data_IF_755562571012
#
_entry.id   IF_755562571012
#
_cell.length_a   1.000
_cell.length_b   1.000
_cell.length_c   1.000
_cell.angle_alpha   90.00
_cell.angle_beta   90.00
_cell.angle_gamma   90.00
#
_symmetry.space_group_name_H-M   'P 1'
#
loop_
_entity.id
_entity.type
_entity.pdbx_description
1 polymer ?
#
# COMPACT_ATOMS: atom_id res chain seq x y z
N UNK A 1 44.89 68.92 -28.40
CA UNK A 1 44.95 67.27 -29.13
C UNK A 1 44.37 66.34 -27.85
N UNK A 2 43.17 66.87 -27.57
CA UNK A 2 42.56 66.24 -26.39
C UNK A 2 41.54 65.14 -26.72
N UNK A 3 40.89 65.23 -27.95
CA UNK A 3 39.69 64.51 -28.46
C UNK A 3 40.07 62.77 -28.97
N UNK A 4 41.15 62.62 -29.30
CA UNK A 4 41.86 61.14 -29.46
C UNK A 4 42.14 60.13 -28.49
N UNK A 5 41.98 60.76 -27.01
CA UNK A 5 42.04 59.95 -25.68
C UNK A 5 40.89 59.30 -25.55
N UNK A 6 39.98 60.62 -25.47
CA UNK A 6 38.40 59.92 -24.84
C UNK A 6 37.72 58.89 -25.58
N UNK A 7 37.56 58.81 -27.19
CA UNK A 7 37.34 58.28 -27.56
C UNK A 7 38.45 56.53 -27.68
N UNK A 8 39.09 56.53 -27.21
CA UNK A 8 40.06 55.18 -27.24
C UNK A 8 39.34 54.53 -25.86
N UNK A 9 39.45 55.34 -24.26
CA UNK A 9 39.03 55.06 -23.90
C UNK A 9 37.59 54.48 -23.38
N UNK A 10 36.92 54.94 -24.51
CA UNK A 10 35.26 55.01 -24.36
C UNK A 10 35.18 53.52 -24.50
N UNK A 11 36.02 53.20 -25.82
CA UNK A 11 36.22 51.83 -26.50
C UNK A 11 36.89 50.76 -25.73
N UNK A 12 37.51 50.59 -24.91
CA UNK A 12 38.11 50.04 -24.02
C UNK A 12 37.36 49.82 -23.08
N UNK A 13 36.56 50.48 -22.26
CA UNK A 13 35.39 50.31 -20.95
C UNK A 13 34.37 49.78 -21.82
N UNK A 14 33.96 50.05 -22.79
CA UNK A 14 32.86 49.30 -23.70
C UNK A 14 33.01 48.21 -24.19
N UNK A 15 34.48 47.65 -24.35
CA UNK A 15 34.97 46.69 -24.83
C UNK A 15 34.64 45.54 -23.40
N UNK A 16 35.41 45.91 -22.25
CA UNK A 16 35.17 45.16 -21.22
C UNK A 16 34.06 45.17 -20.67
N UNK A 17 33.37 45.97 -20.79
CA UNK A 17 31.95 46.23 -19.58
C UNK A 17 30.80 44.80 -20.89
N UNK A 18 31.47 44.35 -22.32
CA UNK A 18 31.10 43.23 -22.80
C UNK A 18 31.22 42.13 -22.69
N UNK A 19 32.71 41.68 -22.41
CA UNK A 19 33.27 40.97 -21.77
C UNK A 19 32.67 40.16 -20.59
N UNK A 20 32.95 41.59 -19.64
CA UNK A 20 32.36 41.31 -18.30
C UNK A 20 30.88 40.51 -18.53
N UNK A 21 30.08 41.02 -19.41
CA UNK A 21 28.78 40.94 -19.63
C UNK A 21 28.54 39.14 -20.09
N UNK A 22 29.37 38.80 -20.82
CA UNK A 22 29.71 37.71 -21.34
C UNK A 22 30.38 36.73 -20.42
N UNK A 23 30.83 36.54 -20.00
CA UNK A 23 31.80 36.07 -18.88
C UNK A 23 30.24 35.95 -17.40
N UNK A 24 30.09 36.88 -16.95
CA UNK A 24 28.71 37.49 -16.25
C UNK A 24 27.70 36.45 -16.71
N UNK A 25 27.08 36.33 -17.57
CA UNK A 25 26.34 36.02 -18.52
C UNK A 25 26.26 34.20 -18.45
N UNK A 26 27.81 33.59 -18.80
CA UNK A 26 27.85 32.08 -18.65
C UNK A 26 27.84 32.03 -17.24
N UNK A 27 28.28 32.91 -16.22
CA UNK A 27 28.24 32.09 -14.63
C UNK A 27 27.13 32.14 -14.47
N UNK A 28 25.87 33.29 -14.87
CA UNK A 28 24.66 33.02 -14.35
C UNK A 28 23.91 31.96 -14.80
N UNK A 29 24.66 31.86 -16.35
CA UNK A 29 23.51 30.51 -16.62
C UNK A 29 24.36 29.26 -16.27
N UNK A 30 25.72 28.62 -16.05
CA UNK A 30 25.54 27.54 -14.57
C UNK A 30 25.37 27.56 -13.74
N UNK A 31 25.40 28.55 -13.16
CA UNK A 31 24.36 28.47 -12.04
C UNK A 31 22.88 28.47 -12.02
N UNK A 32 22.50 29.35 -12.76
CA UNK A 32 20.94 28.82 -12.46
C UNK A 32 20.49 27.13 -13.15
N UNK A 33 21.34 26.71 -13.73
CA UNK A 33 21.57 25.21 -14.32
C UNK A 33 21.35 24.51 -12.75
N UNK A 34 22.60 24.53 -12.41
CA UNK A 34 23.36 23.84 -11.31
C UNK A 34 22.27 24.32 -9.98
N UNK A 35 21.35 24.91 -10.39
CA UNK A 35 20.10 25.59 -8.92
C UNK A 35 18.73 24.23 -9.23
N UNK A 36 18.96 24.71 -10.70
CA UNK A 36 17.90 24.27 -11.14
C UNK A 36 17.47 22.11 -11.09
N UNK A 37 18.99 21.67 -11.76
CA UNK A 37 18.97 20.35 -11.75
C UNK A 37 19.11 20.40 -9.77
N UNK A 38 19.23 20.81 -9.34
CA UNK A 38 19.41 20.91 -7.48
C UNK A 38 18.27 20.63 -7.01
N UNK A 39 17.39 21.71 -7.32
CA UNK A 39 16.02 21.87 -7.26
C UNK A 39 14.95 20.62 -7.74
N UNK A 40 15.50 20.35 -8.57
CA UNK A 40 14.73 19.36 -9.31
C UNK A 40 14.87 17.67 -9.00
N UNK A 41 15.76 17.60 -8.58
CA UNK A 41 16.47 15.88 -7.81
C UNK A 41 16.42 16.57 -6.18
N UNK A 42 15.62 17.79 -5.56
CA UNK A 42 15.29 17.60 -4.17
C UNK A 42 13.49 17.34 -4.04
N UNK A 43 12.91 17.53 -5.49
CA UNK A 43 11.58 17.76 -5.67
C UNK A 43 11.29 16.19 -5.89
N UNK A 44 12.31 15.49 -6.83
CA UNK A 44 11.75 14.36 -6.73
C UNK A 44 12.23 13.37 -5.77
N UNK A 45 13.69 13.62 -4.53
CA UNK A 45 13.23 12.85 -3.69
C UNK A 45 12.34 12.99 -2.89
N UNK A 46 11.91 13.86 -2.04
CA UNK A 46 10.76 14.36 -1.65
C UNK A 46 9.52 13.55 -2.36
N UNK A 47 9.33 13.80 -3.70
CA UNK A 47 8.32 13.22 -3.92
C UNK A 47 8.38 11.31 -4.24
N UNK A 48 9.90 10.95 -4.03
CA UNK A 48 9.93 9.42 -3.39
C UNK A 48 9.45 9.14 -2.44
N UNK A 49 9.89 10.24 -1.09
CA UNK A 49 9.90 10.06 0.11
C UNK A 49 8.55 9.89 0.56
N UNK A 50 7.49 10.74 -0.16
CA UNK A 50 6.40 11.63 0.32
C UNK A 50 5.19 9.58 0.04
N UNK A 51 5.64 9.15 -1.29
CA UNK A 51 4.96 8.28 -1.88
C UNK A 51 5.04 6.62 -0.79
N UNK A 52 6.44 6.72 -0.61
CA UNK A 52 7.08 5.48 0.44
C UNK A 52 6.26 5.82 1.82
N UNK A 53 5.77 6.91 2.25
CA UNK A 53 5.03 7.12 3.33
C UNK A 53 3.89 7.04 2.96
N UNK A 54 2.74 7.66 1.95
CA UNK A 54 1.53 7.22 1.79
C UNK A 54 1.20 6.00 1.50
N UNK A 55 2.41 4.70 1.17
CA UNK A 55 2.24 3.80 0.78
C UNK A 55 2.14 2.91 2.59
N UNK A 56 3.50 2.91 3.27
CA UNK A 56 3.26 2.71 4.05
C UNK A 56 2.03 2.63 5.35
N UNK A 57 1.27 3.89 5.58
CA UNK A 57 0.17 4.46 6.26
C UNK A 57 -1.18 3.88 5.25
N UNK A 58 -1.19 3.80 4.02
CA UNK A 58 -2.37 2.62 3.55
C UNK A 58 -1.53 1.42 3.55
N UNK A 59 -0.66 0.65 3.86
CA UNK A 59 -0.24 -0.77 4.47
C UNK A 59 -0.92 -0.94 5.76
N UNK A 60 -0.52 0.00 6.79
CA UNK A 60 -0.77 -0.09 7.86
C UNK A 60 -2.43 -0.04 8.07
N UNK A 61 -3.10 0.64 7.71
CA UNK A 61 -4.59 0.61 7.51
C UNK A 61 -5.40 -0.63 6.56
N UNK A 62 -4.65 -0.95 5.52
CA UNK A 62 -5.36 -2.43 4.98
C UNK A 62 -4.63 -3.10 6.12
N UNK A 63 -3.67 -3.72 6.60
CA UNK A 63 -3.65 -4.51 7.84
C UNK A 63 -4.22 -4.61 9.06
N UNK A 64 -4.55 -3.42 9.47
CA UNK A 64 -5.80 -3.34 10.41
C UNK A 64 -7.09 -3.71 9.62
N UNK A 65 -7.53 -3.29 8.52
CA UNK A 65 -8.77 -3.58 8.07
C UNK A 65 -8.72 -4.90 8.18
N UNK A 66 -8.14 -5.70 7.48
CA UNK A 66 -7.76 -6.96 7.54
C UNK A 66 -7.72 -8.21 9.07
N UNK A 67 -7.42 -7.41 10.06
CA UNK A 67 -7.02 -7.95 11.23
C UNK A 67 -8.80 -7.74 11.84
N UNK A 68 -9.48 -6.58 11.51
CA UNK A 68 -10.64 -6.59 12.29
C UNK A 68 -11.62 -7.54 11.22
N UNK A 69 -11.41 -7.57 10.39
CA UNK A 69 -12.41 -8.68 9.50
C UNK A 69 -12.19 -10.16 10.05
N UNK A 70 -10.71 -10.35 10.01
CA UNK A 70 -10.04 -11.87 10.39
C UNK A 70 -11.40 -11.94 12.03
N UNK A 71 -11.30 -11.08 12.81
CA UNK A 71 -11.80 -11.00 14.36
C UNK A 71 -13.16 -11.19 14.10
N UNK A 72 -13.85 -10.42 13.15
CA UNK A 72 -15.60 -10.96 13.28
C UNK A 72 -16.47 -11.71 12.22
N UNK A 73 -14.97 -12.31 11.11
CA UNK A 73 -15.15 -14.20 10.96
C UNK A 73 -14.96 -15.06 11.75
N UNK A 74 -13.87 -14.66 12.81
CA UNK A 74 -13.73 -15.84 13.73
C UNK A 74 -14.62 -15.82 14.52
N UNK A 75 -15.63 -14.44 14.85
CA UNK A 75 -16.60 -14.36 15.94
C UNK A 75 -18.17 -14.46 15.40
N UNK A 76 -18.31 -14.59 14.19
CA UNK A 76 -19.58 -15.17 13.11
C UNK A 76 -19.16 -16.80 13.58
N UNK A 77 -17.90 -17.58 13.06
CA UNK A 77 -18.09 -18.60 13.06
C UNK A 77 -18.27 -19.52 14.38
N UNK A 78 -17.64 -19.08 15.17
CA UNK A 78 -18.04 -19.07 16.47
C UNK A 78 -19.54 -19.06 17.05
N UNK A 79 -20.39 -18.30 16.29
CA UNK A 79 -21.77 -18.02 17.12
C UNK A 79 -22.50 -17.83 15.44
N UNK A 80 -22.96 -18.98 14.67
CA UNK A 80 -23.74 -18.13 13.88
C UNK A 80 -24.84 -18.48 14.03
N UNK A 81 -25.43 -17.32 13.82
CA UNK A 81 -26.65 -16.54 14.28
C UNK A 81 -28.44 -17.79 13.80
N UNK A 82 -28.77 -18.52 14.83
CA UNK A 82 -29.67 -19.43 14.36
C UNK A 82 -30.38 -19.15 13.66
N UNK A 83 -31.17 -18.58 13.27
CA UNK A 83 -31.98 -17.41 12.71
C UNK A 83 -32.13 -17.99 11.31
N UNK A 84 -30.37 -17.63 10.74
CA UNK A 84 -30.05 -17.52 9.00
C UNK A 84 -29.64 -19.70 8.54
N UNK A 85 -29.15 -20.30 9.67
CA UNK A 85 -28.74 -21.65 9.26
C UNK A 85 -27.58 -21.37 9.14
N UNK A 86 -26.70 -20.72 8.42
CA UNK A 86 -25.27 -20.50 8.08
C UNK A 86 -25.07 -19.33 8.09
N UNK A 87 -24.24 -18.80 7.83
CA UNK A 87 -23.32 -17.29 7.77
C UNK A 87 -22.66 -16.84 7.24
N UNK A 88 -22.90 -15.90 5.96
CA UNK A 88 -21.77 -15.89 4.90
C UNK A 88 -20.46 -15.07 6.38
N UNK A 89 -19.50 -15.74 5.92
CA UNK A 89 -17.83 -15.10 6.17
C UNK A 89 -17.97 -13.84 5.25
N UNK A 90 -17.19 -12.51 6.01
CA UNK A 90 -16.86 -11.58 5.12
C UNK A 90 -15.46 -11.52 4.68
N UNK A 91 -15.26 -10.74 3.32
CA UNK A 91 -13.86 -10.92 2.40
C UNK A 91 -13.44 -9.25 1.95
N UNK A 92 -14.28 -8.67 2.03
CA UNK A 92 -14.27 -6.89 2.09
C UNK A 92 -12.96 -6.78 1.93
N UNK A 93 -12.13 -6.74 3.03
CA UNK A 93 -10.92 -5.90 3.25
C UNK A 93 -9.90 -7.16 2.07
N UNK A 94 -10.00 -8.32 2.25
CA UNK A 94 -9.01 -9.10 1.28
C UNK A 94 -9.44 -9.20 0.12
N UNK A 95 -10.64 -8.68 -0.18
CA UNK A 95 -10.54 -8.43 -1.45
C UNK A 95 -9.92 -6.75 -2.14
N UNK A 96 -9.25 -5.79 -1.43
CA UNK A 96 -9.00 -5.19 -1.51
C UNK A 96 -7.32 -5.46 -1.25
N UNK A 97 -7.12 -6.28 -0.46
CA UNK A 97 -5.23 -6.86 -0.18
C UNK A 97 -4.67 -7.67 -1.76
N UNK A 98 -5.60 -8.73 -2.05
CA UNK A 98 -5.02 -9.95 -2.87
C UNK A 98 -4.15 -9.60 -4.00
N UNK A 99 -4.74 -8.54 -4.67
CA UNK A 99 -3.83 -8.10 -5.39
C UNK A 99 -2.64 -7.22 -5.77
N UNK A 100 -2.46 -6.64 -3.86
CA UNK A 100 -1.32 -5.75 -3.94
C UNK A 100 -0.35 -6.15 -3.02
N UNK A 101 -0.71 -7.27 -2.67
CA UNK A 101 0.40 -8.48 -1.35
C UNK A 101 1.12 -7.65 -0.58
N UNK A 102 0.98 -6.14 0.42
CA UNK A 102 2.28 -5.37 0.92
C UNK A 102 2.78 -6.02 1.47
N UNK A 103 2.54 -7.57 2.23
CA UNK A 103 3.24 -8.09 3.04
C UNK A 103 4.57 -9.14 2.60
N UNK A 104 5.24 -9.41 4.19
CA UNK A 104 6.32 -10.58 3.85
C UNK A 104 6.12 -11.91 3.49
N UNK A 105 6.43 -12.42 2.47
CA UNK A 105 5.75 -13.56 1.74
C UNK A 105 5.62 -14.62 2.84
N UNK A 106 5.75 -14.94 4.10
CA UNK A 106 5.62 -15.85 5.02
C UNK A 106 3.83 -15.41 5.64
N UNK A 107 3.75 -14.03 6.09
CA UNK A 107 2.20 -13.50 6.31
C UNK A 107 1.49 -13.47 4.99
N UNK A 108 2.00 -13.06 3.50
CA UNK A 108 1.09 -13.33 2.52
C UNK A 108 0.53 -14.30 2.59
N UNK A 109 1.39 -15.76 2.66
CA UNK A 109 0.65 -16.92 2.41
C UNK A 109 -0.20 -17.25 3.42
N UNK A 110 0.16 -17.24 4.77
CA UNK A 110 -0.81 -17.21 5.95
C UNK A 110 -2.35 -16.53 5.85
N UNK A 111 -1.91 -15.16 5.75
CA UNK A 111 -3.81 -14.49 5.59
C UNK A 111 -4.02 -15.14 3.75
N UNK A 112 -3.40 -15.42 2.83
CA UNK A 112 -4.16 -16.03 1.62
C UNK A 112 -4.74 -17.66 1.98
N UNK A 113 -3.90 -18.12 2.61
CA UNK A 113 -4.38 -19.68 3.36
C UNK A 113 -5.69 -19.55 4.11
N UNK A 114 -5.92 -18.22 4.75
CA UNK A 114 -6.93 -18.11 5.84
C UNK A 114 -7.80 -17.67 4.92
N UNK A 115 -7.59 -17.09 4.09
CA UNK A 115 -9.03 -16.38 2.76
C UNK A 115 -9.79 -17.48 1.83
N UNK A 116 -8.39 -18.30 1.83
CA UNK A 116 -9.17 -19.53 0.71
C UNK A 116 -9.81 -20.01 1.98
N UNK A 117 -9.69 -20.44 3.18
CA UNK A 117 -10.90 -21.73 3.51
C UNK A 117 -11.92 -20.77 3.76
N UNK A 118 -12.05 -19.27 4.30
CA UNK A 118 -12.90 -18.58 4.00
C UNK A 118 -13.82 -18.53 2.57
N UNK A 119 -13.54 -18.51 1.89
CA UNK A 119 -13.71 -18.86 0.33
C UNK A 119 -14.34 -20.38 0.02
N UNK A 120 -13.99 -21.15 0.74
CA UNK A 120 -14.23 -22.42 0.56
C UNK A 120 -15.20 -22.69 1.84
N UNK A 121 -15.51 -22.33 2.81
CA UNK A 121 -16.75 -22.01 3.21
C UNK A 121 -17.97 -21.31 3.46
N UNK A 122 -17.78 -20.21 2.43
CA UNK A 122 -18.76 -19.62 1.67
C UNK A 122 -19.34 -20.21 0.23
N UNK A 123 -18.20 -20.83 -0.40
CA UNK A 123 -19.09 -21.81 -1.29
C UNK A 123 -20.01 -22.94 -1.11
N UNK A 124 -19.50 -23.31 0.25
CA UNK A 124 -20.38 -24.50 0.81
C UNK A 124 -21.70 -23.81 1.19
N UNK A 125 -21.48 -22.80 2.02
CA UNK A 125 -23.00 -21.90 2.65
C UNK A 125 -23.59 -22.18 1.54
N UNK A 126 -23.00 -21.19 0.35
CA UNK A 126 -24.43 -20.62 -1.00
C UNK A 126 -24.64 -21.75 -1.57
N UNK A 127 -23.80 -23.11 -1.84
CA UNK A 127 -24.31 -24.35 -2.31
C UNK A 127 -25.54 -25.05 -1.74
N UNK A 128 -25.34 -24.64 0.06
CA UNK A 128 -26.56 -25.46 1.16
C UNK A 128 -27.26 -24.62 0.41
N UNK A 129 -27.28 -23.19 0.46
CA UNK A 129 -28.89 -22.35 0.45
C UNK A 129 -29.62 -22.06 -0.78
N UNK A 130 -28.85 -22.86 -2.03
CA UNK A 130 -29.58 -22.72 -3.24
C UNK A 130 -30.70 -24.20 -3.59
N UNK A 131 -30.31 -25.81 -2.39
CA UNK A 131 -31.59 -26.44 -2.63
C UNK A 131 -31.24 -26.86 -1.15
N UNK A 132 -32.79 -26.71 -0.63
CA UNK A 132 -33.26 -26.55 1.09
C UNK A 132 -32.97 -28.40 1.27
N UNK A 133 -33.30 -28.98 0.66
CA UNK A 133 -33.22 -30.51 0.64
C UNK A 133 -32.02 -30.77 0.97
N UNK A 134 -30.92 -30.39 -0.14
CA UNK A 134 -29.55 -30.56 -0.28
C UNK A 134 -29.12 -30.00 0.89
N UNK A 135 -29.60 -29.11 1.71
CA UNK A 135 -29.24 -28.52 2.74
C UNK A 135 -29.11 -29.09 3.93
N UNK A 136 -30.17 -29.78 4.41
CA UNK A 136 -30.25 -30.46 5.47
C UNK A 136 -29.44 -31.62 5.61
N UNK A 137 -29.24 -32.47 4.67
CA UNK A 137 -28.24 -33.11 3.80
C UNK A 137 -26.73 -32.71 3.84
N UNK A 138 -26.46 -32.01 3.57
CA UNK A 138 -24.63 -31.19 3.25
C UNK A 138 -24.66 -30.48 5.04
N UNK A 139 -25.61 -29.91 5.65
CA UNK A 139 -24.94 -29.84 7.04
C UNK A 139 -25.23 -31.27 7.76
N UNK A 140 -25.93 -32.41 7.34
CA UNK A 140 -25.49 -33.67 7.82
C UNK A 140 -24.27 -34.35 7.64
N UNK A 141 -23.78 -33.98 6.42
CA UNK A 141 -22.23 -33.89 5.97
C UNK A 141 -21.24 -33.52 6.66
N UNK A 142 -20.09 -34.16 7.38
CA UNK A 142 -19.43 -33.82 7.81
C UNK A 142 -18.71 -32.26 7.52
N UNK A 143 -18.96 -31.84 6.16
CA UNK A 143 -18.38 -31.21 5.18
C UNK A 143 -18.43 -29.69 6.15
N UNK A 144 -19.36 -29.32 6.04
CA UNK A 144 -19.43 -27.83 6.24
C UNK A 144 -19.01 -27.86 7.57
N UNK A 145 -19.72 -28.50 8.63
CA UNK A 145 -19.03 -28.71 10.04
C UNK A 145 -17.87 -29.13 10.67
N UNK A 146 -16.59 -29.38 9.39
CA UNK A 146 -15.15 -29.62 9.71
C UNK A 146 -14.74 -28.35 8.85
N UNK A 147 -15.04 -27.72 7.85
CA UNK A 147 -14.93 -26.47 7.26
C UNK A 147 -14.80 -25.32 8.22
N UNK A 148 -16.31 -25.20 8.74
CA UNK A 148 -16.41 -24.30 9.97
C UNK A 148 -15.38 -24.53 11.39
N UNK A 149 -14.65 -25.45 11.40
CA UNK A 149 -13.42 -25.63 12.39
C UNK A 149 -12.51 -25.45 11.48
N UNK A 150 -12.48 -26.05 10.44
CA UNK A 150 -10.84 -25.24 9.47
C UNK A 150 -10.76 -24.22 9.55
N UNK A 151 -11.70 -23.25 9.56
CA UNK A 151 -11.43 -21.77 8.72
C UNK A 151 -11.21 -20.79 9.98
N UNK A 152 -11.76 -20.79 11.56
CA UNK A 152 -11.10 -20.15 11.93
C UNK A 152 -9.53 -20.57 12.63
N UNK A 153 -9.42 -21.84 12.83
CA UNK A 153 -7.78 -22.15 12.94
C UNK A 153 -6.77 -21.24 11.89
N UNK A 154 -7.38 -21.53 10.33
CA UNK A 154 -6.39 -20.57 9.63
C UNK A 154 -6.72 -19.27 9.64
N UNK A 155 -7.77 -18.37 9.87
CA UNK A 155 -7.97 -17.16 10.66
C UNK A 155 -6.89 -16.58 11.65
N UNK A 156 -7.27 -17.59 12.29
CA UNK A 156 -6.19 -17.48 13.92
C UNK A 156 -5.13 -17.23 13.35
N UNK A 157 -4.69 -18.48 12.73
CA UNK A 157 -3.15 -18.32 12.43
C UNK A 157 -2.53 -17.21 11.35
N UNK A 158 -3.30 -16.70 10.25
CA UNK A 158 -3.83 -15.75 9.60
C UNK A 158 -3.04 -13.91 10.56
N UNK A 159 -4.39 -14.14 11.43
CA UNK A 159 -4.09 -12.91 12.25
C UNK A 159 -3.03 -13.23 13.54
N UNK A 160 -2.38 -13.98 13.52
CA UNK A 160 -0.99 -13.96 14.17
C UNK A 160 0.39 -13.42 13.77
N UNK A 161 0.10 -14.16 12.85
CA UNK A 161 1.35 -13.57 11.99
C UNK A 161 1.13 -11.94 11.65
N UNK A 162 -0.15 -11.81 11.00
CA UNK A 162 -0.24 -10.23 10.69
C UNK A 162 -0.23 -9.14 11.70
N UNK A 163 -0.05 -10.04 13.36
CA UNK A 163 -0.04 -8.93 14.48
C UNK A 163 1.46 -8.75 14.60
N UNK A 164 2.40 -10.06 14.54
CA UNK A 164 3.25 -10.14 14.83
C UNK A 164 4.02 -8.90 13.40
N UNK A 165 3.67 -9.19 12.16
CA UNK A 165 3.92 -8.19 11.33
C UNK A 165 4.04 -6.97 11.75
N UNK A 166 2.90 -6.53 12.41
CA UNK A 166 2.61 -4.74 12.70
C UNK A 166 3.10 -4.88 14.13
N UNK A 167 3.37 -5.44 14.95
CA UNK A 167 4.13 -5.62 16.10
C UNK A 167 6.03 -5.13 15.94
N UNK A 168 6.36 -5.66 15.16
CA UNK A 168 7.89 -5.64 14.36
C UNK A 168 7.99 -3.96 14.09
N UNK A 169 6.87 -3.08 12.76
CA UNK A 169 6.81 -2.38 12.36
C UNK A 169 6.43 -0.84 12.89
N UNK A 170 5.93 -1.15 14.03
CA UNK A 170 6.25 0.18 15.30
C UNK A 170 7.41 0.24 16.12
N UNK A 171 7.66 2.14 15.43
CA UNK A 171 8.87 2.52 16.42
C UNK A 171 9.14 2.49 17.52
N UNK A 172 9.60 1.94 18.44
CA UNK A 172 9.79 2.13 19.85
C UNK A 172 10.52 3.73 19.75
#
# INVERSE_FOLDING_TARGET
MSEGSTAVAAIVNAGSALLGAGVGGVIAYFASMKAARYTMDKTASRDRERREEERAEMHQLLAKRLLAEMRENIAVLANPKPEWGCVVALHDAWDLVKGQVPFPAPVAEAVGKAYTEVAWYNTVVAGALIDHATFERIRSFTIVEDRAKKAPAALQSGMAALEAHLGETQPT
#
